data_IF_998415655807
#
_entry.id   IF_998415655807
#
_cell.length_a   1.000
_cell.length_b   1.000
_cell.length_c   1.000
_cell.angle_alpha   90.00
_cell.angle_beta   90.00
_cell.angle_gamma   90.00
#
_symmetry.space_group_name_H-M   'P 1'
#
loop_
_entity.id
_entity.type
_entity.pdbx_description
1 polymer ?
#
# COMPACT_ATOMS: atom_id res chain seq x y z
N UNK A 1 4.62 -12.11 -34.12
CA UNK A 1 4.66 -10.37 -33.80
C UNK A 1 3.58 -9.87 -33.20
N UNK A 2 3.19 -9.34 -31.80
CA UNK A 2 2.42 -8.45 -31.82
C UNK A 2 1.78 -7.20 -32.47
N UNK A 3 1.29 -6.85 -32.99
CA UNK A 3 1.42 -5.93 -33.67
C UNK A 3 1.11 -4.04 -32.66
N UNK A 4 2.33 -3.50 -33.21
CA UNK A 4 2.42 -2.70 -32.22
C UNK A 4 1.59 -1.19 -32.12
N UNK A 5 -0.04 -1.53 -31.22
CA UNK A 5 -0.87 -0.48 -31.19
C UNK A 5 -0.33 1.14 -31.59
N UNK A 6 -1.21 1.49 -32.21
CA UNK A 6 -0.77 2.93 -32.54
C UNK A 6 -1.04 3.51 -31.38
N UNK A 7 -0.05 4.68 -31.23
CA UNK A 7 -0.86 5.76 -29.76
C UNK A 7 -2.21 6.36 -30.08
N UNK A 8 -2.91 6.22 -31.24
CA UNK A 8 -4.02 6.85 -31.51
C UNK A 8 -5.24 6.29 -30.67
N UNK A 9 -4.89 4.39 -31.20
CA UNK A 9 -5.41 3.40 -30.93
C UNK A 9 -5.47 2.85 -28.98
N UNK A 10 -4.02 3.45 -28.93
CA UNK A 10 -4.39 3.30 -27.41
C UNK A 10 -5.18 4.65 -26.48
N UNK A 11 -5.13 5.61 -26.99
CA UNK A 11 -5.66 6.87 -26.67
C UNK A 11 -7.11 6.89 -26.76
N UNK A 12 -7.78 6.28 -27.75
CA UNK A 12 -9.17 5.72 -27.54
C UNK A 12 -9.52 4.72 -26.82
N UNK A 13 -8.56 3.67 -26.87
CA UNK A 13 -8.88 2.16 -26.08
C UNK A 13 -9.05 2.77 -24.41
N UNK A 14 -7.98 3.99 -24.19
CA UNK A 14 -8.25 4.56 -22.33
C UNK A 14 -9.35 5.23 -22.31
N UNK A 15 -10.20 5.93 -23.61
CA UNK A 15 -11.02 6.49 -23.33
C UNK A 15 -12.25 6.13 -23.38
N UNK A 16 -12.73 4.81 -23.70
CA UNK A 16 -13.70 3.57 -23.87
C UNK A 16 -13.31 3.23 -22.58
N UNK A 17 -12.32 2.58 -22.28
CA UNK A 17 -12.34 2.05 -20.93
C UNK A 17 -12.59 3.28 -19.61
N UNK A 18 -12.48 4.26 -20.12
CA UNK A 18 -13.27 5.04 -18.93
C UNK A 18 -14.39 5.54 -18.89
N UNK A 19 -14.91 5.21 -20.50
CA UNK A 19 -16.28 5.33 -20.39
C UNK A 19 -17.69 4.55 -20.29
N UNK A 20 -16.25 3.30 -19.70
CA UNK A 20 -17.44 1.99 -19.52
C UNK A 20 -17.07 1.60 -17.87
N UNK A 21 -16.52 2.93 -16.87
CA UNK A 21 -16.26 3.00 -15.97
C UNK A 21 -14.72 1.95 -15.32
N UNK A 22 -13.85 1.73 -15.85
CA UNK A 22 -12.95 0.79 -15.80
C UNK A 22 -11.90 1.86 -15.22
N UNK A 23 -12.13 3.12 -15.49
CA UNK A 23 -11.43 3.72 -14.76
C UNK A 23 -11.10 4.39 -13.70
N UNK A 24 -12.13 3.90 -12.48
CA UNK A 24 -12.52 3.94 -11.16
C UNK A 24 -11.76 3.21 -10.37
N UNK A 25 -10.87 3.17 -8.99
CA UNK A 25 -10.04 2.25 -8.49
C UNK A 25 -11.20 1.67 -7.06
N UNK A 26 -10.61 0.88 -6.85
CA UNK A 26 -11.46 -0.14 -5.47
C UNK A 26 -11.44 0.58 -4.52
N UNK A 27 -12.30 1.01 -3.73
CA UNK A 27 -12.68 1.91 -2.51
C UNK A 27 -11.69 1.68 -1.49
N UNK A 28 -11.09 3.01 -1.34
CA UNK A 28 -10.28 3.44 -0.17
C UNK A 28 -11.24 3.69 1.25
N UNK A 29 -13.11 3.15 1.04
CA UNK A 29 -13.32 3.49 2.20
C UNK A 29 -13.85 4.79 2.31
N UNK A 30 -12.97 5.95 1.37
CA UNK A 30 -13.53 7.12 2.17
C UNK A 30 -14.21 7.80 0.79
N UNK A 31 -15.36 8.21 0.71
CA UNK A 31 -16.23 8.81 -0.25
C UNK A 31 -15.41 10.34 -0.90
N UNK A 32 -14.84 11.13 0.45
CA UNK A 32 -14.01 11.74 -0.11
C UNK A 32 -12.48 11.86 -0.83
N UNK A 33 -12.04 10.87 -0.32
CA UNK A 33 -10.73 10.52 -0.69
C UNK A 33 -11.10 9.52 -2.23
N UNK A 34 -11.98 8.80 -2.63
CA UNK A 34 -12.05 8.09 -4.01
C UNK A 34 -12.24 9.21 -4.85
N UNK A 35 -13.37 10.71 -4.53
CA UNK A 35 -13.38 12.03 -5.01
C UNK A 35 -12.47 12.55 -5.96
N UNK A 36 -10.64 12.43 -4.82
CA UNK A 36 -10.07 12.97 -5.40
C UNK A 36 -8.79 11.76 -5.78
N UNK A 37 -8.71 10.41 -5.89
CA UNK A 37 -7.67 9.81 -6.41
C UNK A 37 -8.43 8.58 -7.36
N UNK A 38 -9.97 8.67 -7.06
CA UNK A 38 -10.40 7.78 -8.22
C UNK A 38 -10.56 6.62 -7.59
N UNK A 39 -9.94 6.28 -6.35
CA UNK A 39 -9.97 5.30 -5.67
C UNK A 39 -8.64 4.31 -5.26
N UNK A 40 -8.22 3.16 -4.94
CA UNK A 40 -7.32 2.34 -5.51
C UNK A 40 -6.89 1.43 -6.73
N UNK A 41 -6.09 2.49 -7.44
CA UNK A 41 -6.12 2.03 -8.91
C UNK A 41 -4.81 1.16 -9.45
N UNK A 42 -4.67 0.66 -10.09
CA UNK A 42 -3.64 -0.04 -10.96
C UNK A 42 -2.57 1.32 -11.17
N UNK A 43 -0.98 1.28 -11.28
CA UNK A 43 -0.46 2.59 -12.36
C UNK A 43 -0.48 3.55 -11.51
N UNK A 44 -0.77 3.87 -10.07
CA UNK A 44 -0.92 5.29 -9.57
C UNK A 44 0.41 4.91 -8.20
N UNK A 45 0.60 6.06 -7.89
CA UNK A 45 1.63 6.21 -6.85
C UNK A 45 0.76 6.91 -6.00
N UNK A 46 1.18 6.67 -4.03
CA UNK A 46 0.51 6.70 -2.96
C UNK A 46 1.45 7.45 -1.88
N UNK A 47 1.88 8.88 -1.43
CA UNK A 47 2.83 9.04 -0.36
C UNK A 47 1.74 9.72 0.56
N UNK A 48 2.11 8.99 1.72
CA UNK A 48 1.71 9.01 2.71
C UNK A 48 2.50 10.01 3.74
N UNK A 49 2.19 10.76 3.93
CA UNK A 49 3.06 11.39 4.94
C UNK A 49 2.57 11.91 6.22
N UNK A 50 3.29 11.97 7.71
CA UNK A 50 2.60 12.33 9.21
C UNK A 50 3.71 12.33 10.33
N UNK A 51 3.44 12.95 10.78
CA UNK A 51 4.25 13.12 12.49
C UNK A 51 4.16 11.29 13.01
N UNK A 52 5.33 11.40 13.43
CA UNK A 52 5.27 9.62 14.67
C UNK A 52 3.99 9.59 15.24
N UNK A 53 3.62 8.37 15.70
CA UNK A 53 2.57 8.12 16.01
C UNK A 53 1.29 8.80 15.75
N UNK A 54 1.30 9.41 14.22
CA UNK A 54 -0.46 10.11 14.06
C UNK A 54 -1.10 8.94 13.60
N UNK A 55 -0.69 7.61 13.68
CA UNK A 55 -1.56 6.24 13.16
C UNK A 55 -1.23 6.06 11.45
N UNK A 56 -0.30 6.63 10.87
CA UNK A 56 -0.05 6.45 9.29
C UNK A 56 -0.19 5.13 9.09
N UNK A 57 0.89 3.98 9.57
CA UNK A 57 0.28 2.62 9.12
C UNK A 57 -0.87 1.88 9.60
N UNK A 58 -1.66 2.22 10.43
CA UNK A 58 -2.94 2.12 10.85
C UNK A 58 -3.91 2.52 9.70
N UNK A 59 -4.07 3.59 9.00
CA UNK A 59 -4.45 4.47 8.00
C UNK A 59 -4.39 3.83 7.25
N UNK A 60 -2.81 3.77 6.80
CA UNK A 60 -2.14 3.35 5.00
C UNK A 60 -2.84 1.76 4.98
N UNK A 61 -3.10 1.08 6.13
CA UNK A 61 -4.12 -0.68 6.46
C UNK A 61 -4.92 -0.47 5.94
N UNK A 62 -5.46 0.18 6.44
CA UNK A 62 -7.23 0.71 6.40
C UNK A 62 -7.62 0.81 5.24
N UNK A 63 -6.99 2.09 5.18
CA UNK A 63 -7.36 2.61 3.21
C UNK A 63 -6.68 2.00 2.06
N UNK A 64 -5.81 1.87 2.14
CA UNK A 64 -4.69 0.71 0.88
C UNK A 64 -4.85 -1.03 0.92
N UNK A 65 -5.22 -1.26 1.89
CA UNK A 65 -5.00 -2.58 2.19
C UNK A 65 -6.67 -3.33 2.51
N UNK A 66 -7.67 -2.79 3.53
CA UNK A 66 -8.32 -3.14 4.24
C UNK A 66 -9.86 -2.97 3.07
N UNK A 67 -9.71 -1.55 3.33
CA UNK A 67 -10.95 -1.54 2.40
C UNK A 67 -10.88 -1.78 1.11
N UNK A 68 -9.98 -1.68 -0.04
CA UNK A 68 -9.84 -2.88 -1.18
C UNK A 68 -9.83 -3.71 -1.19
N UNK A 69 -9.96 -4.29 -0.49
CA UNK A 69 -10.40 -6.24 -0.32
C UNK A 69 -11.45 -6.74 0.47
N UNK A 70 -12.15 -5.64 0.71
CA UNK A 70 -13.28 -5.78 1.62
C UNK A 70 -14.06 -5.15 0.20
N UNK A 71 -14.08 -4.42 -0.57
CA UNK A 71 -14.71 -4.28 -1.35
C UNK A 71 -14.56 -5.41 -2.86
N UNK A 72 -13.12 -5.67 -3.04
CA UNK A 72 -13.21 -6.90 -3.79
C UNK A 72 -14.07 -8.24 -3.22
N UNK A 73 -14.11 -8.58 -1.86
CA UNK A 73 -14.58 -9.23 -1.50
C UNK A 73 -16.54 -9.62 -1.86
N UNK A 74 -17.02 -8.16 -1.71
CA UNK A 74 -18.09 -7.66 -1.59
C UNK A 74 -18.87 -8.22 -2.88
N UNK A 75 -17.75 -8.11 -4.12
CA UNK A 75 -17.91 -8.33 -5.56
C UNK A 75 -17.75 -6.91 -6.53
N UNK A 76 -16.67 -6.90 -7.25
CA UNK A 76 -15.82 -6.24 -7.91
C UNK A 76 -16.55 -6.16 -9.67
N UNK A 77 -17.19 -5.35 -9.74
CA UNK A 77 -17.83 -5.10 -10.93
C UNK A 77 -16.80 -5.35 -12.04
N UNK A 78 -15.60 -4.76 -11.84
CA UNK A 78 -14.60 -4.57 -12.83
C UNK A 78 -13.49 -5.97 -12.91
N UNK A 79 -14.03 -6.83 -12.23
CA UNK A 79 -13.30 -8.14 -11.89
C UNK A 79 -11.55 -8.12 -11.77
N UNK A 80 -11.00 -7.26 -10.44
CA UNK A 80 -10.30 -6.36 -10.04
C UNK A 80 -9.51 -7.64 -9.22
N UNK A 81 -8.53 -7.74 -9.01
CA UNK A 81 -7.72 -9.08 -8.63
C UNK A 81 -6.82 -7.98 -7.77
N UNK A 82 -6.79 -7.40 -6.47
CA UNK A 82 -6.19 -6.72 -5.43
C UNK A 82 -5.06 -7.65 -4.81
N UNK A 83 -3.81 -7.44 -4.80
CA UNK A 83 -2.76 -8.22 -4.02
C UNK A 83 -1.98 -7.42 -3.42
N UNK A 84 -1.22 -7.66 -2.54
CA UNK A 84 -0.29 -6.71 -1.93
C UNK A 84 1.30 -7.41 -1.72
N UNK A 85 2.18 -6.46 -1.99
CA UNK A 85 4.00 -7.01 -1.24
C UNK A 85 4.22 -6.13 -0.21
N UNK A 86 4.31 -6.40 0.86
CA UNK A 86 4.21 -5.48 1.93
C UNK A 86 5.80 -5.66 2.15
N UNK A 87 6.42 -4.33 2.32
CA UNK A 87 7.62 -4.39 3.31
C UNK A 87 7.46 -3.79 4.73
N UNK A 88 7.18 -4.96 5.73
CA UNK A 88 6.94 -4.28 6.87
C UNK A 88 8.37 -4.43 7.52
N UNK A 89 8.72 -3.16 7.82
CA UNK A 89 9.85 -2.71 8.58
C UNK A 89 10.12 -2.38 10.00
N UNK A 90 8.75 -2.18 10.21
CA UNK A 90 8.59 -1.71 11.84
C UNK A 90 7.37 -2.76 12.25
N UNK A 91 6.64 -3.55 11.79
CA UNK A 91 5.64 -4.73 12.11
C UNK A 91 6.31 -5.84 11.78
N UNK A 92 5.87 -6.50 12.47
CA UNK A 92 5.73 -8.28 11.87
C UNK A 92 4.61 -8.51 11.06
N UNK A 93 4.61 -9.75 10.30
CA UNK A 93 3.42 -9.98 9.18
C UNK A 93 2.53 -10.07 10.72
N UNK A 94 2.34 -11.09 11.44
CA UNK A 94 1.25 -11.25 12.47
C UNK A 94 0.99 -10.07 13.15
N UNK A 95 1.46 -9.10 13.36
CA UNK A 95 1.09 -7.60 13.89
C UNK A 95 0.23 -6.96 12.64
N UNK A 96 0.51 -7.05 11.27
CA UNK A 96 -0.51 -7.02 10.20
C UNK A 96 -1.90 -7.48 10.07
N UNK A 97 -1.40 -8.47 10.42
CA UNK A 97 -2.62 -9.69 10.24
C UNK A 97 -3.80 -8.73 11.71
N UNK A 98 -3.32 -8.94 12.86
CA UNK A 98 -3.83 -8.87 13.74
C UNK A 98 -4.29 -7.43 13.80
N UNK A 99 -4.00 -6.24 12.82
CA UNK A 99 -4.70 -5.49 12.87
C UNK A 99 -5.88 -5.09 11.84
N UNK A 100 -5.31 -5.51 10.72
CA UNK A 100 -6.17 -6.39 9.72
C UNK A 100 -7.82 -6.84 10.37
N UNK A 101 -7.41 -8.34 10.85
CA UNK A 101 -8.62 -8.86 11.76
C UNK A 101 -9.41 -8.34 12.79
N UNK A 102 -8.53 -7.42 13.31
CA UNK A 102 -9.61 -6.33 14.80
C UNK A 102 -10.61 -5.06 13.34
N UNK A 103 -9.96 -4.71 12.19
CA UNK A 103 -10.85 -3.96 11.64
C UNK A 103 -11.85 -4.43 11.22
N UNK A 104 -11.53 -5.86 10.60
CA UNK A 104 -12.54 -6.93 10.23
C UNK A 104 -13.68 -7.19 11.61
N UNK A 105 -13.18 -7.54 12.55
CA UNK A 105 -14.28 -8.04 13.56
C UNK A 105 -15.06 -6.60 13.98
N UNK A 106 -14.84 -5.34 13.90
CA UNK A 106 -15.12 -4.10 14.06
C UNK A 106 -16.24 -4.15 13.07
N UNK A 107 -16.04 -3.70 11.93
CA UNK A 107 -17.16 -3.67 11.17
C UNK A 107 -18.20 -4.36 10.44
N UNK A 108 -17.82 -6.26 11.48
CA UNK A 108 -18.93 -7.14 11.25
C UNK A 108 -19.26 -7.44 12.12
N UNK A 109 -19.34 -7.18 14.04
CA UNK A 109 -19.44 -7.48 14.86
C UNK A 109 -19.66 -6.06 15.95
N UNK A 110 -19.09 -5.13 15.55
CA UNK A 110 -19.21 -4.28 16.47
C UNK A 110 -18.63 -4.17 17.59
N UNK A 111 -17.11 -5.18 17.79
CA UNK A 111 -16.45 -5.36 18.73
C UNK A 111 -15.01 -4.98 18.75
N UNK A 112 -14.55 -4.30 19.68
CA UNK A 112 -12.81 -3.43 19.56
C UNK A 112 -12.61 -4.18 20.41
N UNK A 113 -11.48 -5.07 19.05
CA UNK A 113 -10.91 -6.06 19.92
C UNK A 113 -9.06 -5.70 19.50
N UNK A 114 -8.86 -5.18 20.66
CA UNK A 114 -7.58 -4.79 20.28
C UNK A 114 -6.48 -5.66 19.46
N UNK A 115 -5.37 -4.81 19.58
CA UNK A 115 -4.38 -5.86 19.24
C UNK A 115 -3.31 -6.91 20.19
N UNK A 116 -3.59 -6.10 21.33
CA UNK A 116 -2.74 -6.54 22.59
C UNK A 116 -3.31 -7.66 23.11
N UNK A 117 -5.17 -7.57 22.79
CA UNK A 117 -6.17 -8.86 23.81
C UNK A 117 -6.02 -10.01 22.31
N UNK A 118 -5.78 -9.60 20.91
CA UNK A 118 -5.63 -10.45 19.97
C UNK A 118 -4.44 -11.62 20.96
N UNK A 119 -3.57 -11.18 20.75
CA UNK A 119 -1.92 -12.29 21.28
C UNK A 119 -2.23 -12.23 22.81
N UNK A 120 -3.04 -11.68 23.60
CA UNK A 120 -2.97 -11.59 24.90
C UNK A 120 -2.30 -11.06 26.01
N UNK A 121 -1.32 -10.02 25.47
CA UNK A 121 -0.44 -9.64 25.64
C UNK A 121 -0.62 -9.01 27.17
N UNK A 122 -0.51 -8.84 28.39
CA UNK A 122 -0.69 -8.22 29.69
C UNK A 122 -1.59 -9.18 30.26
N UNK A 123 -1.73 -9.38 31.23
CA UNK A 123 -2.61 -10.16 32.56
C UNK A 123 -4.18 -8.89 32.28
N UNK A 124 -4.26 -8.17 32.29
CA UNK A 124 -5.36 -7.54 31.73
C UNK A 124 -6.29 -7.38 30.19
N UNK A 125 -5.44 -8.21 29.19
CA UNK A 125 -5.56 -8.45 27.74
C UNK A 125 -5.72 -9.84 27.30
N UNK A 126 -6.32 -10.79 28.56
CA UNK A 126 -6.12 -11.90 27.81
C UNK A 126 -7.14 -12.31 27.21
N UNK A 127 -7.16 -12.58 26.17
CA UNK A 127 -8.54 -13.53 25.34
C UNK A 127 -9.37 -13.67 26.11
N UNK A 128 -10.92 -13.40 25.53
CA UNK A 128 -12.31 -14.33 26.16
C UNK A 128 -12.06 -15.40 25.67
N UNK A 129 -13.20 -16.16 26.15
CA UNK A 129 -13.49 -17.82 25.07
C UNK A 129 -14.28 -16.92 24.13
N UNK A 130 -15.43 -15.92 23.89
CA UNK A 130 -16.28 -15.00 22.94
C UNK A 130 -15.28 -14.33 22.32
N UNK A 131 -14.21 -13.71 22.55
CA UNK A 131 -13.06 -13.39 21.64
C UNK A 131 -12.58 -14.38 20.96
N UNK A 132 -12.45 -15.03 21.32
CA UNK A 132 -11.58 -16.54 20.72
C UNK A 132 -12.21 -16.96 19.31
N UNK A 133 -13.54 -16.81 19.91
CA UNK A 133 -14.80 -17.51 18.97
C UNK A 133 -15.03 -16.70 17.87
N UNK A 134 -14.88 -15.33 18.45
CA UNK A 134 -14.88 -14.43 16.98
C UNK A 134 -13.70 -14.28 16.06
N UNK A 135 -12.68 -14.31 16.84
CA UNK A 135 -11.30 -14.79 15.79
C UNK A 135 -11.74 -16.20 14.94
N UNK A 136 -12.00 -17.38 15.54
CA UNK A 136 -12.09 -18.36 14.63
C UNK A 136 -13.12 -18.12 13.59
N UNK A 137 -14.16 -17.61 14.00
CA UNK A 137 -15.36 -17.16 12.78
C UNK A 137 -14.24 -16.08 11.46
N UNK A 138 -13.59 -15.25 11.83
CA UNK A 138 -12.80 -14.87 11.26
C UNK A 138 -11.55 -15.74 10.00
N UNK A 139 -11.36 -16.83 10.25
CA UNK A 139 -10.85 -18.16 9.60
C UNK A 139 -10.93 -17.47 8.21
N UNK A 140 -11.99 -17.43 7.38
CA UNK A 140 -12.10 -17.34 5.95
C UNK A 140 -11.24 -15.88 5.38
N UNK A 141 -11.69 -14.71 6.21
CA UNK A 141 -10.87 -13.41 6.13
C UNK A 141 -9.64 -13.52 6.42
N UNK A 142 -9.07 -14.27 7.27
CA UNK A 142 -7.47 -14.79 7.32
C UNK A 142 -7.09 -15.22 6.50
N UNK A 143 -7.30 -16.38 5.92
CA UNK A 143 -7.07 -17.62 4.35
C UNK A 143 -7.08 -16.27 3.32
N UNK A 144 -7.68 -15.29 2.80
CA UNK A 144 -7.87 -14.30 2.44
C UNK A 144 -6.29 -13.53 2.21
N UNK A 145 -6.20 -13.58 3.24
CA UNK A 145 -4.98 -12.32 3.24
C UNK A 145 -3.77 -13.02 3.27
N UNK A 146 -3.74 -14.43 3.73
CA UNK A 146 -2.67 -15.39 3.35
C UNK A 146 -2.33 -15.30 1.86
N UNK A 147 -3.56 -15.24 1.31
CA UNK A 147 -3.33 -15.50 -0.44
C UNK A 147 -3.44 -14.32 -1.20
N UNK A 148 -3.27 -13.44 -0.64
CA UNK A 148 -3.41 -11.86 -1.48
C UNK A 148 -2.13 -10.89 -0.85
N UNK A 149 -1.53 -11.37 0.89
CA UNK A 149 -0.60 -10.37 0.86
C UNK A 149 1.05 -11.21 1.17
N UNK A 150 1.72 -10.58 0.42
CA UNK A 150 2.99 -11.26 0.77
C UNK A 150 4.29 -10.48 1.14
N UNK A 151 4.83 -10.65 2.23
CA UNK A 151 5.96 -9.96 3.38
C UNK A 151 6.99 -10.22 2.97
N UNK A 152 7.52 -9.15 3.09
CA UNK A 152 9.12 -8.75 3.50
C UNK A 152 9.49 -8.21 4.48
N UNK A 153 9.93 -9.28 5.42
CA UNK A 153 10.59 -8.65 6.96
C UNK A 153 11.94 -8.34 7.70
N UNK A 154 12.57 -7.95 6.11
CA UNK A 154 14.26 -7.92 6.23
C UNK A 154 14.35 -6.62 6.09
N UNK A 155 15.69 -6.42 6.36
CA UNK A 155 16.62 -4.72 5.98
C UNK A 155 16.03 -4.73 4.51
N UNK A 156 15.88 -3.57 4.32
CA UNK A 156 15.39 -3.02 2.79
C UNK A 156 16.30 -2.03 2.41
N UNK A 157 17.19 -1.93 1.15
CA UNK A 157 17.68 -1.33 0.26
C UNK A 157 17.05 -1.31 -1.22
N UNK A 158 17.84 -0.71 -1.78
CA UNK A 158 17.61 -0.59 -3.61
C UNK A 158 17.23 -2.05 -3.99
N UNK A 159 18.50 -2.67 -4.11
CA UNK A 159 19.14 -3.83 -4.51
C UNK A 159 18.11 -4.95 -4.16
N UNK A 160 17.71 -5.11 -3.04
CA UNK A 160 16.71 -5.74 -1.96
C UNK A 160 15.45 -5.60 -2.59
N UNK A 161 14.78 -4.39 -2.55
CA UNK A 161 13.00 -3.78 -3.38
C UNK A 161 13.46 -4.38 -4.85
N UNK A 162 14.08 -4.05 -5.50
CA UNK A 162 13.89 -4.56 -6.66
C UNK A 162 14.14 -6.27 -6.78
N UNK A 163 14.79 -7.10 -6.05
CA UNK A 163 14.84 -8.25 -6.24
C UNK A 163 13.47 -8.47 -5.67
N UNK A 164 12.84 -7.99 -4.83
CA UNK A 164 11.97 -8.90 -4.11
C UNK A 164 10.38 -8.78 -5.03
N UNK A 165 10.43 -7.20 -5.43
CA UNK A 165 9.34 -6.67 -6.69
C UNK A 165 9.52 -7.54 -7.50
N UNK A 166 10.30 -8.05 -8.21
CA UNK A 166 10.56 -8.76 -9.45
C UNK A 166 10.24 -10.58 -9.19
N UNK A 167 10.40 -10.58 -7.83
CA UNK A 167 10.39 -11.83 -7.44
C UNK A 167 8.54 -12.12 -7.61
N UNK A 168 7.94 -11.11 -6.83
CA UNK A 168 6.63 -10.80 -6.89
C UNK A 168 6.06 -11.09 -8.33
N UNK A 169 6.10 -9.81 -9.57
CA UNK A 169 6.09 -10.06 -10.53
C UNK A 169 6.31 -11.25 -11.42
N UNK A 170 7.21 -12.31 -11.40
CA UNK A 170 7.23 -13.59 -11.85
C UNK A 170 6.45 -14.63 -11.36
N UNK A 171 5.83 -14.18 -10.11
CA UNK A 171 4.24 -15.16 -9.89
C UNK A 171 3.16 -14.97 -10.85
N UNK A 172 2.90 -13.68 -11.03
CA UNK A 172 2.13 -13.12 -12.01
C UNK A 172 1.60 -12.67 -12.78
N UNK A 173 2.83 -12.70 -13.80
CA UNK A 173 3.21 -12.88 -14.99
C UNK A 173 4.32 -12.68 -15.53
N UNK A 174 4.56 -12.89 -16.73
CA UNK A 174 6.01 -12.87 -18.02
C UNK A 174 6.50 -11.14 -18.46
N UNK A 175 7.50 -10.99 -18.70
CA UNK A 175 8.30 -10.13 -18.95
C UNK A 175 8.49 -10.81 -20.87
N UNK A 176 7.45 -9.80 -21.95
CA UNK A 176 7.73 -9.93 -23.35
C UNK A 176 8.10 -8.93 -24.12
N UNK A 177 9.56 -8.77 -24.66
CA UNK A 177 9.92 -7.88 -25.34
C UNK A 177 10.17 -6.89 -24.37
N UNK A 178 10.68 -6.87 -23.34
CA UNK A 178 10.70 -5.77 -22.43
C UNK A 178 9.29 -4.79 -22.18
N UNK A 179 8.67 -6.02 -22.04
CA UNK A 179 6.96 -5.34 -21.79
C UNK A 179 6.50 -6.82 -20.44
N UNK A 180 5.58 -6.14 -19.45
CA UNK A 180 4.89 -7.05 -18.75
C UNK A 180 3.91 -7.26 -19.10
N UNK A 181 3.63 -8.52 -19.17
CA UNK A 181 1.79 -9.05 -19.47
C UNK A 181 1.93 -10.35 -18.05
N UNK A 182 0.48 -9.65 -17.32
CA UNK A 182 -0.09 -10.08 -16.33
C UNK A 182 -0.46 -10.78 -16.95
N UNK A 183 -0.69 -12.45 -16.14
CA UNK A 183 -1.61 -13.30 -16.44
C UNK A 183 -2.97 -13.19 -15.71
N UNK A 184 -3.38 -11.79 -14.98
CA UNK A 184 -4.67 -11.39 -15.03
C UNK A 184 -4.51 -10.04 -15.12
N UNK A 185 -5.25 -9.45 -16.62
CA UNK A 185 -5.15 -8.40 -16.76
C UNK A 185 -5.67 -7.01 -16.05
N UNK A 186 -6.60 -7.67 -14.96
CA UNK A 186 -7.41 -6.64 -13.80
C UNK A 186 -6.36 -6.69 -12.68
N UNK A 187 -5.34 -7.19 -12.29
CA UNK A 187 -4.63 -7.56 -11.31
C UNK A 187 -4.02 -6.11 -10.73
N UNK A 188 -4.08 -5.69 -9.61
CA UNK A 188 -3.54 -4.30 -8.73
C UNK A 188 -2.35 -5.13 -7.74
N UNK A 189 -1.33 -4.46 -7.83
CA UNK A 189 -0.41 -5.34 -7.20
C UNK A 189 0.02 -3.56 -6.86
N UNK A 190 -0.27 -3.42 -5.27
CA UNK A 190 0.03 -2.56 -4.09
C UNK A 190 1.58 -3.22 -3.81
N UNK A 191 2.50 -1.87 -3.84
CA UNK A 191 3.88 -2.15 -2.88
C UNK A 191 3.54 -1.48 -2.10
N UNK A 192 3.72 -1.58 -1.06
CA UNK A 192 3.50 -1.24 0.64
C UNK A 192 5.09 -0.83 1.32
N UNK A 193 5.45 0.27 1.53
CA UNK A 193 6.35 0.45 2.25
C UNK A 193 6.51 0.84 3.93
N UNK A 194 6.23 0.17 4.57
CA UNK A 194 6.19 1.04 6.21
C UNK A 194 7.42 0.86 7.02
N UNK A 195 8.21 2.11 7.08
CA UNK A 195 7.88 2.99 6.16
C UNK A 195 9.53 3.51 5.54
N UNK A 196 9.37 4.61 4.78
CA UNK A 196 10.86 5.01 4.15
C UNK A 196 11.51 5.30 4.84
N UNK A 197 11.71 6.14 6.50
CA UNK A 197 12.79 5.84 7.13
C UNK A 197 13.24 4.84 7.80
N UNK A 198 12.92 3.73 7.61
CA UNK A 198 14.07 2.46 8.22
C UNK A 198 14.42 1.69 7.34
N UNK A 199 14.60 2.56 5.85
CA UNK A 199 15.79 1.45 4.99
C UNK A 199 16.90 1.92 5.27
N UNK A 200 17.76 1.25 4.94
CA UNK A 200 19.12 1.06 4.99
C UNK A 200 19.99 1.40 3.99
N UNK A 201 20.88 2.35 4.49
CA UNK A 201 21.88 2.29 3.26
C UNK A 201 22.69 1.01 3.19
N UNK A 202 23.23 0.99 1.94
CA UNK A 202 24.17 0.07 1.32
C UNK A 202 25.60 0.59 1.29
N UNK A 203 26.33 0.11 1.32
CA UNK A 203 27.95 0.16 1.67
C UNK A 203 28.15 1.53 0.57
N UNK A 204 29.04 2.48 0.93
CA UNK A 204 29.37 3.58 -0.43
C UNK A 204 27.37 4.72 -0.66
N UNK A 205 26.93 4.31 -0.13
CA UNK A 205 25.90 5.09 -0.30
C UNK A 205 25.03 6.02 1.12
N UNK A 206 24.62 6.44 0.79
CA UNK A 206 23.77 7.32 1.97
C UNK A 206 22.26 6.40 2.03
N UNK A 207 21.62 7.16 3.39
CA UNK A 207 20.37 6.53 3.66
C UNK A 207 19.62 6.98 2.75
N UNK A 208 19.57 8.69 1.93
CA UNK A 208 19.27 9.10 1.11
C UNK A 208 19.14 8.77 -0.13
N UNK A 209 19.89 8.36 -0.51
CA UNK A 209 20.49 7.84 -2.01
C UNK A 209 19.84 6.40 -2.10
N UNK A 210 19.61 5.70 -1.42
CA UNK A 210 18.66 4.55 -0.99
C UNK A 210 16.88 5.12 -1.52
N UNK A 211 16.90 5.80 -0.80
CA UNK A 211 15.50 6.51 -0.92
C UNK A 211 14.81 6.76 -1.91
N UNK A 212 16.34 7.78 -2.73
CA UNK A 212 15.43 8.35 -3.85
C UNK A 212 15.71 7.22 -5.01
N UNK A 213 16.75 6.29 -4.99
CA UNK A 213 16.71 5.37 -5.92
C UNK A 213 15.24 4.29 -6.09
N UNK A 214 14.96 3.92 -4.60
CA UNK A 214 13.64 3.14 -4.81
C UNK A 214 12.48 4.05 -5.21
N UNK A 215 12.59 4.89 -4.87
CA UNK A 215 11.44 6.13 -5.25
C UNK A 215 11.42 6.01 -6.47
N UNK A 216 12.53 6.22 -7.72
CA UNK A 216 12.50 6.26 -9.36
C UNK A 216 12.47 4.65 -9.69
N UNK A 217 12.98 3.87 -9.21
CA UNK A 217 13.03 2.44 -9.64
C UNK A 217 11.22 2.12 -9.26
N UNK A 218 10.67 2.43 -8.32
CA UNK A 218 8.33 2.27 -8.47
C UNK A 218 8.20 2.96 -9.21
N UNK A 219 8.82 4.37 -9.83
CA UNK A 219 7.93 5.02 -10.79
C UNK A 219 8.25 4.30 -12.36
N UNK A 220 9.18 3.64 -12.34
CA UNK A 220 9.96 3.10 -13.88
C UNK A 220 9.05 1.87 -13.51
N UNK A 221 8.96 1.07 -12.26
CA UNK A 221 8.37 -0.14 -12.23
C UNK A 221 6.90 0.13 -12.65
N UNK A 222 5.77 1.06 -12.05
CA UNK A 222 4.57 1.44 -12.18
C UNK A 222 4.31 1.68 -13.74
N UNK A 223 5.36 2.38 -14.63
CA UNK A 223 4.99 2.80 -15.98
C UNK A 223 5.60 1.30 -16.88
N UNK A 224 6.44 0.58 -16.59
CA UNK A 224 6.54 -0.64 -17.13
C UNK A 224 5.59 -1.30 -17.32
N UNK A 225 4.72 -2.09 -15.93
CA UNK A 225 4.10 -3.46 -15.82
C UNK A 225 2.39 -2.46 -15.36
N UNK A 226 2.25 -1.42 -15.77
CA UNK A 226 0.62 -0.86 -15.65
C UNK A 226 -0.33 -1.30 -14.33
N UNK A 227 0.52 -2.48 -13.63
CA UNK A 227 -0.77 -3.24 -12.23
C UNK A 227 0.16 -2.71 -11.32
N UNK A 228 1.37 -1.96 -11.08
CA UNK A 228 2.30 -1.77 -9.95
C UNK A 228 1.96 -0.53 -9.13
N UNK A 229 1.53 -0.24 -7.82
CA UNK A 229 0.93 0.62 -7.13
C UNK A 229 1.62 1.10 -6.01
N UNK A 230 2.62 1.57 -5.84
CA UNK A 230 3.82 2.16 -4.98
C UNK A 230 2.70 2.60 -4.20
N UNK A 231 2.60 2.42 -2.61
CA UNK A 231 2.41 3.30 -1.45
C UNK A 231 3.59 3.04 -0.50
N UNK A 232 3.88 4.30 -0.44
CA UNK A 232 5.19 4.90 0.36
C UNK A 232 4.89 5.40 1.61
N UNK A 233 5.23 5.34 2.85
CA UNK A 233 4.59 5.90 4.06
C UNK A 233 6.31 6.66 4.40
N UNK A 234 5.93 7.87 4.99
CA UNK A 234 7.06 8.79 5.11
C UNK A 234 6.75 9.81 6.65
N UNK A 235 7.63 10.03 7.34
CA UNK A 235 7.84 10.55 8.41
C UNK A 235 8.05 11.95 8.26
N UNK A 236 7.29 13.17 8.65
CA UNK A 236 7.65 14.53 8.60
C UNK A 236 8.95 14.71 9.53
N UNK A 237 9.29 16.06 9.29
CA UNK A 237 10.49 16.14 9.63
C UNK A 237 9.61 17.04 11.00
N UNK A 238 10.98 16.99 12.06
CA UNK A 238 10.45 17.79 13.75
C UNK A 238 10.23 18.95 13.27
N UNK A 239 10.68 19.67 12.65
CA UNK A 239 10.28 21.38 12.00
C UNK A 239 8.86 21.74 11.60
N UNK A 240 8.63 20.60 11.01
CA UNK A 240 7.14 20.46 10.29
C UNK A 240 5.92 21.19 11.57
N UNK A 241 6.13 20.84 12.63
CA UNK A 241 5.20 21.36 13.94
C UNK A 241 5.91 21.94 14.82
N UNK A 242 7.41 23.41 14.17
CA UNK A 242 7.59 23.72 14.69
C UNK A 242 6.73 25.48 15.43
N UNK A 243 7.05 25.44 16.49
CA UNK A 243 6.16 26.73 17.12
C UNK A 243 5.77 28.03 16.56
N UNK A 244 7.18 28.41 15.74
CA UNK A 244 7.44 29.67 13.99
C UNK A 244 5.98 29.62 13.33
N UNK A 245 5.84 28.09 12.77
CA UNK A 245 5.22 27.83 11.84
C UNK A 245 3.26 28.02 12.47
N UNK A 246 3.20 27.54 13.79
CA UNK A 246 1.90 27.58 14.57
C UNK A 246 1.37 29.09 14.50
N UNK A 247 2.93 29.85 14.98
CA UNK A 247 2.25 31.20 15.45
C UNK A 247 1.59 32.43 13.55
N UNK A 248 2.54 31.66 12.35
CA UNK A 248 1.88 31.87 11.13
C UNK A 248 1.08 31.46 10.18
N UNK A 249 0.15 30.45 11.15
CA UNK A 249 -0.58 29.62 10.88
C UNK A 249 -0.66 28.67 9.81
N UNK A 250 0.39 28.20 9.56
CA UNK A 250 0.87 27.43 8.45
C UNK A 250 0.90 25.84 9.16
N UNK A 251 -0.12 25.41 9.76
CA UNK A 251 -0.68 24.47 10.27
C UNK A 251 -0.65 23.47 9.28
N UNK A 252 -0.86 23.14 8.15
CA UNK A 252 -1.03 22.19 6.83
C UNK A 252 0.21 21.74 6.72
N UNK A 253 0.35 20.49 6.45
CA UNK A 253 1.65 19.69 5.64
C UNK A 253 2.03 20.10 4.36
N UNK A 254 3.36 20.68 4.24
CA UNK A 254 3.62 20.81 2.93
C UNK A 254 4.28 19.85 2.33
N UNK A 255 4.47 19.67 1.25
CA UNK A 255 5.76 18.57 0.38
C UNK A 255 7.15 18.73 0.99
N UNK A 256 7.55 19.68 1.68
CA UNK A 256 8.66 19.82 2.05
C UNK A 256 9.35 20.03 3.68
N UNK A 257 7.91 19.46 4.29
CA UNK A 257 7.78 18.71 5.54
C UNK A 257 8.44 17.03 5.50
N UNK A 258 8.40 16.34 4.08
CA UNK A 258 8.84 14.89 4.18
C UNK A 258 10.18 14.68 4.80
N UNK A 259 10.65 14.08 5.39
CA UNK A 259 12.32 13.66 5.78
C UNK A 259 12.79 13.14 5.27
N UNK A 260 13.78 13.34 4.79
CA UNK A 260 14.73 12.87 3.71
C UNK A 260 14.86 12.67 2.56
N UNK A 261 13.67 13.37 1.78
CA UNK A 261 13.43 13.08 0.36
C UNK A 261 12.99 14.46 -0.37
N UNK A 262 13.56 14.67 -1.33
CA UNK A 262 13.08 15.58 -2.63
C UNK A 262 12.41 14.65 -3.20
N UNK A 263 13.40 13.54 -3.90
CA UNK A 263 12.65 12.41 -4.28
C UNK A 263 11.24 12.12 -4.22
N UNK A 264 10.63 11.94 -3.24
CA UNK A 264 9.39 11.86 -2.45
C UNK A 264 8.19 12.57 -3.11
N UNK A 265 8.38 13.73 -3.76
CA UNK A 265 7.60 14.49 -4.09
C UNK A 265 7.52 13.88 -5.71
N UNK A 266 7.94 13.82 -6.32
CA UNK A 266 8.22 13.56 -7.60
C UNK A 266 7.50 12.05 -8.23
N UNK A 267 7.27 11.05 -7.08
CA UNK A 267 5.89 9.92 -7.33
C UNK A 267 4.73 10.37 -7.63
N UNK A 268 3.84 11.26 -7.38
CA UNK A 268 2.75 12.21 -7.54
C UNK A 268 2.71 12.88 -8.81
#
# INVERSE_FOLDING_TARGET
MAEKISGLEEFFQLVDEGREGHNIGLSTGSAKLDLYTDGFLPGTSYLIGGSSGSGKSTWTLWTFVYQPLIHFMAGDEQERDPRWLIFSLEMTRSQVYAKLVSMYIFDNFGVELRFKQIFSRGKDCVLSDEEYELLTNCTDFIKMLDERLTFYEGSLNEATYLKEVNNELKKWGTFEDDKYVPNNPHMILGVLIDHMTLIKASAGRTKKDEIDAISRDSVQLRNNTKIISPIMISQFNRNSNGQERMKQGLQDPSMEDYKDSGSLTELT
#
